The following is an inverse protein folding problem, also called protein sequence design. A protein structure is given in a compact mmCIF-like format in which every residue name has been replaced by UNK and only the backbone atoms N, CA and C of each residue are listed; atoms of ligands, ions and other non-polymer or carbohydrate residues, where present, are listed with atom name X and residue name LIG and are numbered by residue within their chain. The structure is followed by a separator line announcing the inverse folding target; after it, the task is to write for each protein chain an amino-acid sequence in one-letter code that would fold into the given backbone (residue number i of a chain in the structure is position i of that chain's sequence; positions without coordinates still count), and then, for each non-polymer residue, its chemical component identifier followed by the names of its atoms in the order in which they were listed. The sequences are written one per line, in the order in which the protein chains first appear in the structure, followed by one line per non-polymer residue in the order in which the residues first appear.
data_IF_206462087060
#
_entry.id   IF_206462087060
#
_cell.length_a   1.000
_cell.length_b   1.000
_cell.length_c   1.000
_cell.angle_alpha   90.00
_cell.angle_beta   90.00
_cell.angle_gamma   90.00
#
_symmetry.space_group_name_H-M   'P 1'
#
loop_
_entity.id
_entity.type
_entity.pdbx_description
1 polymer ?
#
# COMPACT_ATOMS: atom_id res chain seq x y z
N UNK A 1 -26.08 2.52 10.09
CA UNK A 1 -26.63 3.46 9.53
C UNK A 1 -25.89 4.32 8.35
N UNK A 2 -26.45 4.22 7.25
CA UNK A 2 -25.46 5.22 6.57
C UNK A 2 -26.62 6.12 5.69
N UNK A 3 -26.28 7.65 5.75
CA UNK A 3 -26.24 8.50 5.40
C UNK A 3 -26.81 8.85 3.89
N UNK A 4 -25.59 8.03 3.27
CA UNK A 4 -24.90 8.69 2.16
C UNK A 4 -25.90 7.75 0.97
N UNK A 5 -26.38 8.09 -0.34
CA UNK A 5 -26.61 7.60 -1.01
C UNK A 5 -25.55 7.26 -2.07
N UNK A 6 -25.79 6.42 -2.99
CA UNK A 6 -24.55 5.84 -4.03
C UNK A 6 -23.93 6.93 -4.85
N UNK A 7 -25.09 8.23 -5.24
CA UNK A 7 -24.60 9.02 -5.77
C UNK A 7 -23.82 10.41 -5.05
N UNK A 8 -24.08 10.31 -3.81
CA UNK A 8 -23.21 11.42 -2.79
C UNK A 8 -22.14 10.72 -2.74
N UNK A 9 -22.01 9.52 -2.62
CA UNK A 9 -20.72 8.73 -1.88
C UNK A 9 -19.96 8.63 -3.00
N UNK A 10 -20.08 8.75 -4.38
CA UNK A 10 -19.22 9.09 -5.61
C UNK A 10 -18.91 10.56 -5.97
N UNK A 11 -19.75 11.45 -5.50
CA UNK A 11 -19.44 12.86 -5.61
C UNK A 11 -18.31 13.35 -4.57
N UNK A 12 -19.06 12.80 -3.33
CA UNK A 12 -17.73 13.02 -2.54
C UNK A 12 -16.08 12.12 -2.83
N UNK A 13 -16.66 11.45 -2.91
CA UNK A 13 -15.25 10.16 -3.68
C UNK A 13 -14.33 11.67 -4.29
N UNK A 14 -15.43 12.06 -5.55
CA UNK A 14 -14.24 12.92 -6.70
C UNK A 14 -13.93 13.42 -6.11
N UNK A 15 -14.30 14.80 -5.28
CA UNK A 15 -13.72 15.63 -4.82
C UNK A 15 -12.37 15.14 -4.00
N UNK A 16 -12.48 14.39 -2.84
CA UNK A 16 -11.14 13.59 -2.40
C UNK A 16 -10.29 13.46 -3.34
N UNK A 17 -10.77 12.10 -4.03
CA UNK A 17 -9.91 12.38 -5.38
C UNK A 17 -8.95 13.70 -6.38
N UNK A 18 -9.31 14.62 -5.98
CA UNK A 18 -9.26 15.64 -6.84
C UNK A 18 -8.50 16.36 -5.62
N UNK A 19 -8.42 16.32 -4.36
CA UNK A 19 -7.28 16.63 -3.68
C UNK A 19 -5.78 15.86 -3.32
N UNK A 20 -6.05 14.57 -3.26
CA UNK A 20 -5.19 14.12 -3.42
C UNK A 20 -4.03 13.95 -4.85
N UNK A 21 -4.99 14.20 -5.86
CA UNK A 21 -4.07 14.11 -7.31
C UNK A 21 -3.59 15.59 -7.32
N UNK A 22 -3.87 16.61 -6.73
CA UNK A 22 -3.31 17.74 -6.15
C UNK A 22 -1.56 18.19 -5.47
N UNK A 23 -1.73 17.32 -4.98
CA UNK A 23 -0.74 16.76 -4.13
C UNK A 23 -0.01 15.53 -3.84
N UNK A 24 -0.52 14.26 -4.77
CA UNK A 24 0.51 13.39 -4.65
C UNK A 24 0.91 13.09 -6.23
N UNK A 25 2.46 12.37 -6.40
CA UNK A 25 2.37 12.55 -7.48
C UNK A 25 2.54 10.87 -8.37
N UNK A 26 1.43 11.10 -8.97
CA UNK A 26 1.28 9.48 -9.82
C UNK A 26 2.67 8.60 -10.54
N UNK A 27 2.09 7.58 -10.78
CA UNK A 27 3.24 6.99 -11.73
C UNK A 27 2.37 6.99 -13.09
N UNK A 28 2.94 7.48 -14.06
CA UNK A 28 2.83 7.86 -15.80
C UNK A 28 2.90 6.20 -16.46
N UNK A 29 4.06 5.46 -15.86
CA UNK A 29 3.93 4.53 -16.70
C UNK A 29 3.21 3.39 -16.99
N UNK A 30 2.75 2.92 -18.19
CA UNK A 30 1.30 2.60 -18.89
C UNK A 30 1.58 0.79 -18.36
N UNK A 31 2.68 0.57 -18.47
CA UNK A 31 2.66 -1.00 -17.83
C UNK A 31 2.40 -1.32 -16.70
N UNK A 32 2.90 -0.19 -16.04
CA UNK A 32 2.66 -0.29 -14.40
C UNK A 32 1.46 -0.05 -14.40
N UNK A 33 0.93 0.88 -14.33
CA UNK A 33 -0.78 1.35 -14.27
C UNK A 33 -1.97 0.49 -14.89
N UNK A 34 -1.42 0.24 -16.02
CA UNK A 34 -2.72 -1.06 -16.64
C UNK A 34 -2.19 -2.63 -16.16
N UNK A 35 -1.14 -2.50 -15.49
CA UNK A 35 -0.69 -3.68 -14.93
C UNK A 35 -1.76 -4.03 -13.34
N UNK A 36 -1.65 -3.14 -12.35
CA UNK A 36 -1.99 -2.75 -10.96
C UNK A 36 -3.50 -2.46 -11.80
N UNK A 37 -3.91 -1.89 -12.34
CA UNK A 37 -5.20 -1.50 -12.41
C UNK A 37 -5.73 -3.23 -13.16
N UNK A 38 -5.41 -3.59 -13.96
CA UNK A 38 -5.89 -5.07 -14.24
C UNK A 38 -6.11 -5.93 -13.08
N UNK A 39 -5.23 -6.13 -12.19
CA UNK A 39 -5.49 -6.85 -11.08
C UNK A 39 -6.53 -6.39 -10.13
N UNK A 40 -6.69 -5.18 -9.59
CA UNK A 40 -7.34 -3.98 -9.14
C UNK A 40 -9.00 -4.50 -9.71
N UNK A 41 -9.05 -4.38 -10.98
CA UNK A 41 -10.16 -4.52 -11.75
C UNK A 41 -11.09 -6.07 -11.81
N UNK A 42 -9.92 -7.01 -11.47
CA UNK A 42 -10.22 -8.27 -11.51
C UNK A 42 -11.03 -8.90 -9.95
N UNK A 43 -10.19 -8.18 -9.05
CA UNK A 43 -10.92 -8.41 -7.98
C UNK A 43 -12.43 -7.54 -7.54
N UNK A 44 -12.77 -6.20 -8.41
CA UNK A 44 -13.71 -5.42 -8.36
C UNK A 44 -14.83 -6.18 -8.94
N UNK A 45 -14.46 -7.00 -10.45
CA UNK A 45 -15.65 -7.79 -10.71
C UNK A 45 -16.13 -9.12 -10.14
N UNK A 46 -15.37 -9.35 -9.27
CA UNK A 46 -15.21 -10.78 -8.50
C UNK A 46 -15.72 -10.07 -7.32
N UNK A 47 -16.14 -8.78 -6.57
CA UNK A 47 -16.46 -8.25 -5.12
C UNK A 47 -18.15 -8.11 -5.25
N UNK A 48 -18.31 -7.58 -4.06
CA UNK A 48 -20.32 -7.06 -4.01
C UNK A 48 -20.02 -5.37 -4.04
N UNK A 49 -18.73 -5.18 -4.95
CA UNK A 49 -19.21 -3.67 -5.69
C UNK A 49 -20.21 -3.26 -6.25
N UNK A 50 -20.25 -2.18 -5.93
CA UNK A 50 -21.61 -1.52 -6.72
C UNK A 50 -21.20 0.53 -7.05
N UNK A 51 -20.18 0.19 -7.14
CA UNK A 51 -19.65 1.55 -7.61
C UNK A 51 -18.94 1.40 -8.42
N UNK A 52 -18.58 2.27 -9.53
CA UNK A 52 -16.85 1.93 -10.28
C UNK A 52 -15.67 2.20 -9.76
N UNK A 53 -15.16 1.57 -9.84
CA UNK A 53 -13.30 1.44 -9.28
C UNK A 53 -12.10 2.35 -10.36
N UNK A 54 -11.73 3.71 -10.12
CA UNK A 54 -11.05 4.57 -10.72
C UNK A 54 -9.59 3.92 -9.55
N UNK A 55 -8.28 3.03 -10.42
CA UNK A 55 -7.51 2.64 -9.72
C UNK A 55 -6.02 3.57 -10.26
N UNK A 56 -5.50 4.10 -9.82
CA UNK A 56 -4.23 4.95 -9.83
C UNK A 56 -3.05 4.42 -8.55
N UNK A 57 -1.96 4.30 -9.53
CA UNK A 57 -0.74 4.20 -8.80
C UNK A 57 0.28 5.94 -8.01
N UNK A 58 0.62 5.66 -7.23
CA UNK A 58 1.24 6.87 -6.22
C UNK A 58 2.45 6.32 -6.46
N UNK A 59 3.67 7.48 -6.62
CA UNK A 59 5.31 7.87 -6.75
C UNK A 59 5.50 7.49 -5.38
N UNK A 60 5.48 6.68 -4.31
CA UNK A 60 5.82 6.99 -3.00
C UNK A 60 6.14 5.40 -2.58
N UNK A 61 7.78 5.74 -1.81
CA UNK A 61 8.26 4.74 -1.28
C UNK A 61 7.37 4.15 -0.13
N UNK A 62 6.41 4.90 0.08
CA UNK A 62 6.03 4.45 1.25
C UNK A 62 4.67 2.97 1.05
N UNK A 63 4.85 2.14 2.24
CA UNK A 63 4.14 0.32 1.66
C UNK A 63 2.46 0.96 1.98
N UNK A 64 1.89 1.55 1.57
CA UNK A 64 0.01 1.67 1.59
C UNK A 64 -0.73 1.57 0.47
N UNK A 65 -2.02 1.50 0.23
CA UNK A 65 -2.54 1.95 -0.55
C UNK A 65 -4.21 1.69 0.18
N UNK A 66 -4.66 2.95 -0.27
CA UNK A 66 -6.34 3.18 0.30
C UNK A 66 -7.31 3.02 -0.30
N UNK A 67 -8.44 3.03 -0.42
CA UNK A 67 -9.55 3.44 -1.30
C UNK A 67 -10.68 4.22 -0.80
N UNK A 68 -10.73 5.24 -1.29
CA UNK A 68 -12.07 6.73 -0.78
C UNK A 68 -13.35 6.52 -1.12
N UNK A 69 -14.38 6.89 -0.65
CA UNK A 69 -15.85 6.83 -0.82
C UNK A 69 -15.73 6.79 -2.38
N UNK A 70 -16.99 5.54 -3.24
CA UNK A 70 -16.88 5.75 -4.28
C UNK A 70 -16.39 5.20 -5.18
N UNK A 71 -15.01 4.61 -4.61
CA UNK A 71 -14.36 3.62 -5.87
C UNK A 71 -12.78 4.23 -5.80
N UNK A 72 -12.52 5.38 -5.80
CA UNK A 72 -11.15 5.60 -5.97
C UNK A 72 -10.33 5.46 -5.30
N UNK A 73 -9.49 4.03 -5.52
CA UNK A 73 -8.66 3.39 -5.22
C UNK A 73 -7.03 3.96 -5.52
N UNK A 74 -6.27 4.45 -4.54
CA UNK A 74 -4.32 4.58 -4.87
C UNK A 74 -4.07 3.20 -4.14
N UNK A 75 -3.01 3.16 -4.90
CA UNK A 75 -1.78 2.29 -4.49
C UNK A 75 -0.32 2.79 -4.68
N UNK A 76 0.32 2.79 -3.78
CA UNK A 76 1.57 3.57 -3.75
C UNK A 76 2.37 2.44 -4.21
N UNK A 77 3.68 2.75 -5.02
CA UNK A 77 4.29 2.10 -5.87
C UNK A 77 5.99 1.57 -4.50
N UNK A 78 5.74 2.14 -3.41
CA UNK A 78 6.76 1.45 -2.16
C UNK A 78 5.84 -0.36 -1.86
N UNK A 79 4.70 -0.13 -1.96
CA UNK A 79 4.07 -1.24 -1.61
C UNK A 79 4.02 -2.38 -2.57
N UNK A 80 3.61 -1.96 -3.86
CA UNK A 80 4.18 -3.10 -4.89
C UNK A 80 5.84 -3.36 -4.90
N UNK A 81 6.99 -2.82 -4.81
CA UNK A 81 8.18 -2.86 -4.63
C UNK A 81 8.29 -4.10 -3.41
N UNK A 82 7.37 -3.82 -2.40
CA UNK A 82 7.76 -4.31 -0.95
C UNK A 82 7.13 -5.49 -1.08
N UNK A 83 5.72 -6.04 -1.92
CA UNK A 83 5.45 -7.42 -2.12
C UNK A 83 6.24 -8.25 -2.60
N UNK A 84 6.46 -9.53 -1.89
CA UNK A 84 6.83 -10.89 -2.91
C UNK A 84 6.20 -11.11 -3.96
N UNK A 85 5.30 -11.49 -3.33
CA UNK A 85 4.33 -11.88 -4.17
C UNK A 85 2.74 -11.68 -4.82
N UNK A 86 2.43 -11.53 -5.53
CA UNK A 86 1.13 -11.03 -6.48
C UNK A 86 0.06 -11.31 -5.66
N UNK A 87 0.06 -12.53 -4.99
CA UNK A 87 -1.37 -12.39 -4.23
C UNK A 87 -1.29 -12.30 -3.05
N UNK A 88 -0.07 -11.05 -2.85
CA UNK A 88 0.21 -10.07 -1.68
C UNK A 88 -0.25 -9.04 -1.18
N UNK A 89 -0.04 -8.44 -2.94
CA UNK A 89 -0.27 -7.12 -3.07
C UNK A 89 -2.17 -7.21 -3.63
N UNK A 90 -2.36 -8.53 -4.09
CA UNK A 90 -4.06 -8.37 -4.27
C UNK A 90 -4.76 -8.82 -3.13
N UNK A 91 -4.31 -9.13 -2.00
CA UNK A 91 -4.63 -9.56 -0.62
C UNK A 91 -4.61 -7.95 -0.41
N UNK A 92 -3.69 -6.89 0.00
CA UNK A 92 -3.70 -5.66 0.36
C UNK A 92 -5.04 -4.83 -0.59
N UNK A 93 -4.86 -5.37 -2.39
CA UNK A 93 -5.97 -4.44 -2.28
C UNK A 93 -7.27 -5.28 -2.45
N UNK A 94 -7.54 -6.19 -2.14
CA UNK A 94 -9.16 -7.20 -1.54
C UNK A 94 -9.37 -6.51 -0.59
N UNK A 95 -8.65 -6.21 0.41
CA UNK A 95 -9.01 -5.36 1.86
C UNK A 95 -9.56 -4.21 1.71
N UNK A 96 -9.05 -3.05 0.86
CA UNK A 96 -9.23 -2.13 0.56
C UNK A 96 -10.54 -2.12 -0.25
N UNK A 97 -10.52 -2.65 -1.15
CA UNK A 97 -12.11 -2.88 -2.06
C UNK A 97 -13.47 -3.21 -1.11
N UNK A 98 -12.86 -3.79 -0.09
CA UNK A 98 -13.74 -4.55 1.00
C UNK A 98 -14.04 -3.07 2.04
N UNK A 99 -13.57 -2.33 2.15
CA UNK A 99 -13.82 -1.29 2.78
C UNK A 99 -14.76 -0.14 2.04
N UNK A 100 -14.46 -0.27 0.77
CA UNK A 100 -15.62 0.38 -0.29
C UNK A 100 -16.86 -0.53 -0.48
N UNK A 101 -16.69 -1.97 -0.73
CA UNK A 101 -18.12 -2.71 -1.10
C UNK A 101 -18.40 -2.41 0.32
N UNK A 102 -18.69 -2.23 1.47
CA UNK A 102 -18.83 -2.58 2.61
C UNK A 102 -19.43 -1.02 3.01
N UNK A 103 -18.84 -0.14 2.13
CA UNK A 103 -19.22 1.20 2.71
C UNK A 103 -18.97 1.96 3.73
N UNK A 104 -17.39 1.37 3.95
CA UNK A 104 -17.41 1.71 6.15
C UNK A 104 -16.73 3.47 6.10
N UNK A 105 -16.01 3.67 5.02
CA UNK A 105 -15.72 5.12 4.60
C UNK A 105 -16.84 6.23 5.30
N UNK A 106 -18.11 6.17 4.64
CA UNK A 106 -19.66 6.69 4.75
C UNK A 106 -19.79 6.54 6.02
N UNK A 107 -20.25 5.02 6.43
CA UNK A 107 -20.85 4.98 7.33
C UNK A 107 -19.86 5.03 8.65
N UNK A 108 -18.65 5.36 8.47
CA UNK A 108 -17.84 5.91 9.71
C UNK A 108 -18.07 7.22 10.05
N UNK A 109 -18.28 8.04 8.65
CA UNK A 109 -18.48 9.54 8.42
C UNK A 109 -19.94 9.86 9.16
N UNK A 110 -21.03 8.78 9.04
CA UNK A 110 -22.52 9.46 9.48
C UNK A 110 -22.39 8.89 10.84
N UNK A 111 -21.32 8.32 11.94
CA UNK A 111 -21.34 7.71 12.85
C UNK A 111 -20.78 8.98 13.55
N UNK A 112 -19.98 10.06 12.84
CA UNK A 112 -19.29 11.16 12.89
C UNK A 112 -20.55 12.04 13.22
N UNK A 113 -21.16 12.32 11.80
CA UNK A 113 -22.32 13.39 12.25
C UNK A 113 -23.21 13.12 13.04
N UNK A 114 -23.76 11.72 13.35
CA UNK A 114 -24.61 11.32 14.58
C UNK A 114 -24.03 11.82 16.28
N UNK A 115 -22.73 11.15 16.28
CA UNK A 115 -22.32 12.13 17.71
C UNK A 115 -22.03 13.42 17.52
N UNK A 116 -21.89 13.95 16.62
CA UNK A 116 -21.94 15.41 16.42
C UNK A 116 -23.32 16.20 16.55
N UNK A 117 -24.20 15.70 15.69
CA UNK A 117 -25.72 15.98 16.52
C UNK A 117 -26.12 15.74 17.24
N UNK A 118 -25.70 14.91 18.01
CA UNK A 118 -26.17 14.62 19.69
C UNK A 118 -25.48 15.46 20.40
N UNK A 119 -24.32 16.09 20.10
CA UNK A 119 -23.73 17.23 20.98
C UNK A 119 -24.27 18.36 21.00
N UNK A 120 -25.10 18.80 20.03
CA UNK A 120 -26.25 20.46 19.83
C UNK A 120 -26.85 20.61 21.34
N UNK A 121 -27.45 19.65 21.87
CA UNK A 121 -28.06 20.04 22.93
C UNK A 121 -26.70 20.38 24.03
N UNK A 122 -25.59 19.79 24.29
CA UNK A 122 -24.70 20.09 24.75
C UNK A 122 -24.26 21.91 24.81
N UNK A 123 -23.87 21.62 23.42
CA UNK A 123 -23.31 23.07 23.11
C UNK A 123 -24.71 23.90 23.56
N UNK A 124 -25.90 23.75 23.34
CA UNK A 124 -26.77 24.92 23.19
C UNK A 124 -27.32 24.88 24.88
N UNK A 125 -26.86 23.98 25.55
CA UNK A 125 -27.35 23.96 27.21
C UNK A 125 -26.14 24.41 28.09
N UNK A 126 -24.94 24.20 27.43
CA UNK A 126 -23.62 24.21 27.96
C UNK A 126 -23.14 26.13 28.12
N UNK A 127 -22.39 26.43 28.79
CA UNK A 127 -21.54 27.79 29.29
C UNK A 127 -21.58 28.86 27.68
N UNK A 128 -21.12 28.28 26.54
CA UNK A 128 -21.69 29.03 25.55
C UNK A 128 -22.58 29.24 25.14
N UNK A 129 -23.76 28.82 25.02
CA UNK A 129 -25.25 28.89 24.42
C UNK A 129 -25.36 28.76 22.94
N UNK A 130 -26.19 29.68 22.38
CA UNK A 130 -26.72 30.07 20.80
C UNK A 130 -25.19 30.47 20.14
N UNK A 131 -24.28 31.07 20.87
CA UNK A 131 -22.68 31.88 20.50
C UNK A 131 -22.29 30.49 20.32
N UNK A 132 -21.49 29.45 21.05
CA UNK A 132 -20.90 28.14 20.72
C UNK A 132 -21.83 27.24 19.39
N UNK A 133 -22.95 27.59 19.03
CA UNK A 133 -23.94 27.12 18.26
C UNK A 133 -23.55 27.98 16.81
N UNK A 134 -23.50 28.93 16.66
CA UNK A 134 -22.69 29.73 15.73
C UNK A 134 -21.49 29.22 14.74
N UNK A 135 -20.27 29.43 16.10
CA UNK A 135 -19.33 28.76 15.38
C UNK A 135 -19.23 27.46 14.98
N UNK A 136 -19.84 26.42 15.74
CA UNK A 136 -20.07 25.33 15.04
C UNK A 136 -20.56 25.16 13.77
N UNK A 137 -21.66 26.24 13.33
CA UNK A 137 -22.02 26.11 11.88
C UNK A 137 -21.06 26.75 11.18
N UNK A 138 -20.31 27.52 11.13
CA UNK A 138 -19.23 27.63 10.88
C UNK A 138 -18.02 27.01 10.00
N UNK A 139 -18.34 25.94 10.77
CA UNK A 139 -16.96 24.91 10.48
C UNK A 139 -17.43 23.98 9.04
N UNK A 140 -16.50 24.45 7.86
CA UNK A 140 -16.46 23.28 6.68
C UNK A 140 -15.78 22.04 7.24
N UNK A 141 -16.59 21.00 7.57
CA UNK A 141 -15.96 19.75 8.18
C UNK A 141 -15.79 19.11 7.10
N UNK A 142 -14.66 18.86 6.24
CA UNK A 142 -14.45 18.40 4.88
C UNK A 142 -13.80 17.23 6.09
N UNK A 143 -13.76 15.58 5.20
CA UNK A 143 -13.47 14.72 6.25
C UNK A 143 -11.89 14.89 5.90
N UNK A 144 -11.38 14.98 6.82
CA UNK A 144 -9.84 14.63 7.23
C UNK A 144 -9.73 13.18 6.81
N UNK A 145 -8.84 13.00 5.68
CA UNK A 145 -8.07 11.83 5.29
C UNK A 145 -7.24 11.24 6.46
N UNK A 146 -7.01 11.57 7.47
CA UNK A 146 -6.61 10.87 8.68
C UNK A 146 -7.49 10.25 9.34
N UNK A 147 -9.11 10.36 9.07
CA UNK A 147 -9.66 9.57 9.99
C UNK A 147 -10.37 8.29 9.33
N UNK A 148 -9.34 8.02 8.27
CA UNK A 148 -9.65 6.81 7.85
C UNK A 148 -8.99 5.08 8.96
N UNK A 149 -9.63 5.29 10.31
CA UNK A 149 -8.89 4.56 11.29
C UNK A 149 -10.63 3.91 11.45
N UNK A 150 -10.37 2.52 10.63
CA UNK A 150 -11.99 1.84 11.12
C UNK A 150 -12.30 0.89 12.55
N UNK A 151 -13.30 0.80 12.90
CA UNK A 151 -13.76 0.04 13.79
C UNK A 151 -13.53 -1.71 13.70
N UNK A 152 -12.78 -2.02 14.78
CA UNK A 152 -12.49 -3.25 14.45
C UNK A 152 -13.40 -4.41 13.75
N UNK A 153 -14.34 -4.27 14.50
CA UNK A 153 -15.74 -5.26 13.76
C UNK A 153 -15.28 -5.02 11.76
N UNK A 154 -15.54 -3.50 11.36
CA UNK A 154 -15.07 -3.17 9.97
C UNK A 154 -13.91 -3.75 9.31
N UNK A 155 -12.74 -4.07 10.08
CA UNK A 155 -11.31 -4.34 10.05
C UNK A 155 -11.98 -6.02 9.54
N UNK A 156 -12.36 -6.64 10.69
CA UNK A 156 -13.18 -8.10 10.50
C UNK A 156 -13.95 -8.19 9.38
N UNK A 157 -15.24 -7.46 9.09
CA UNK A 157 -15.96 -7.74 7.81
C UNK A 157 -14.98 -7.59 6.66
N UNK A 158 -14.01 -6.23 6.18
CA UNK A 158 -13.05 -6.12 5.48
C UNK A 158 -11.99 -7.39 5.05
N UNK A 159 -11.78 -8.06 6.25
CA UNK A 159 -10.51 -9.36 6.06
C UNK A 159 -11.76 -10.10 5.30
N UNK A 160 -12.87 -10.29 5.94
CA UNK A 160 -13.93 -11.83 5.84
C UNK A 160 -13.88 -11.63 4.24
N UNK A 161 -14.46 -10.18 3.83
CA UNK A 161 -14.88 -10.17 2.48
C UNK A 161 -13.70 -10.05 1.51
N UNK A 162 -12.23 -9.57 2.17
CA UNK A 162 -11.17 -10.01 1.38
C UNK A 162 -10.80 -11.22 0.61
N UNK A 163 -10.82 -12.03 1.87
CA UNK A 163 -10.56 -13.51 1.53
C UNK A 163 -11.49 -14.13 0.44
N UNK A 164 -13.02 -13.54 0.12
CA UNK A 164 -13.78 -14.11 -1.04
C UNK A 164 -13.43 -13.56 -2.02
N UNK A 165 -12.71 -12.30 -2.40
CA UNK A 165 -12.32 -11.70 -3.41
C UNK A 165 -11.58 -12.53 -3.85
N UNK A 166 -10.66 -12.82 -2.77
CA UNK A 166 -9.14 -13.34 -3.19
C UNK A 166 -9.23 -14.81 -4.20
N UNK A 167 -10.23 -15.89 -3.28
CA UNK A 167 -10.76 -16.70 -3.13
C UNK A 167 -11.14 -16.82 -4.58
N UNK A 168 -12.31 -15.73 -5.12
CA UNK A 168 -13.18 -15.89 -6.23
C UNK A 168 -12.16 -15.71 -7.10
N UNK A 169 -11.19 -14.40 -7.09
CA UNK A 169 -10.00 -14.67 -8.35
C UNK A 169 -9.25 -15.62 -8.33
N UNK A 170 -9.05 -16.26 -7.93
CA UNK A 170 -7.84 -17.73 -7.72
C UNK A 170 -6.78 -17.15 -6.92
N UNK A 171 -6.31 -16.26 -6.33
CA UNK A 171 -5.25 -15.87 -5.71
C UNK A 171 -5.58 -16.54 -4.25
N UNK A 172 -4.16 -17.06 -3.68
CA UNK A 172 -3.62 -17.50 -1.90
C UNK A 172 -4.36 -16.60 -1.35
N UNK A 173 -5.87 -17.15 -0.67
CA UNK A 173 -5.76 -16.39 0.78
C UNK A 173 -4.97 -16.10 1.65
N UNK A 174 -4.28 -17.45 1.77
CA UNK A 174 -3.44 -17.59 2.80
C UNK A 174 -1.80 -16.19 2.79
N UNK A 175 -1.78 -15.38 1.91
CA UNK A 175 -0.82 -14.56 1.00
C UNK A 175 -1.51 -13.13 1.79
N UNK A 176 -2.48 -12.98 2.37
CA UNK A 176 -2.42 -11.69 3.05
C UNK A 176 -2.14 -11.87 4.45
N UNK A 177 -2.38 -13.50 5.15
CA UNK A 177 -1.73 -13.35 6.72
C UNK A 177 -0.23 -13.61 6.32
N UNK A 178 0.63 -13.87 5.15
CA UNK A 178 2.10 -14.10 5.09
C UNK A 178 2.61 -13.16 5.01
N UNK A 179 2.06 -11.95 4.15
CA UNK A 179 2.23 -10.39 4.13
C UNK A 179 2.20 -9.93 5.58
N UNK A 180 1.38 -9.66 6.50
CA UNK A 180 1.24 -9.27 7.47
C UNK A 180 2.10 -9.88 8.23
N UNK A 181 2.60 -10.83 8.45
CA UNK A 181 3.67 -11.84 9.43
C UNK A 181 4.55 -11.31 9.60
N UNK A 182 5.25 -11.02 7.93
CA UNK A 182 6.38 -10.78 6.96
C UNK A 182 7.01 -8.78 7.59
N UNK A 183 5.69 -8.40 7.46
CA UNK A 183 5.88 -6.81 8.00
C UNK A 183 6.09 -6.88 9.31
N UNK A 184 5.15 -7.61 9.85
CA UNK A 184 5.82 -7.16 11.65
C UNK A 184 7.08 -7.93 12.27
N UNK A 185 7.36 -8.78 11.05
CA UNK A 185 8.57 -9.38 11.52
C UNK A 185 9.96 -8.78 11.01
N UNK A 186 9.55 -7.72 10.10
CA UNK A 186 10.39 -6.44 9.27
C UNK A 186 10.54 -5.28 11.04
N UNK A 187 9.36 -4.72 11.55
CA UNK A 187 9.16 -3.77 11.87
C UNK A 187 9.45 -4.25 13.84
N UNK A 188 9.42 -5.72 14.15
CA UNK A 188 10.30 -5.79 14.91
C UNK A 188 12.54 -5.97 15.34
N UNK A 189 12.50 -6.23 13.52
CA UNK A 189 14.00 -5.63 13.58
C UNK A 189 14.45 -4.79 13.33
N UNK A 190 13.58 -3.99 12.93
CA UNK A 190 13.70 -2.28 12.38
C UNK A 190 12.51 -1.36 12.82
N UNK A 191 12.50 -1.32 14.29
CA UNK A 191 11.59 -0.18 14.70
C UNK A 191 11.65 1.08 14.08
N UNK A 192 10.52 1.26 13.71
CA UNK A 192 9.72 2.40 13.12
C UNK A 192 9.52 2.49 11.95
N UNK A 193 9.48 1.23 11.49
CA UNK A 193 9.40 0.81 10.04
C UNK A 193 8.31 0.92 9.24
N UNK A 194 7.12 0.78 10.26
CA UNK A 194 5.73 0.60 9.97
C UNK A 194 5.10 1.11 9.18
N UNK A 195 4.46 -0.05 7.87
CA UNK A 195 3.73 0.73 6.51
C UNK A 195 2.37 1.56 7.24
N UNK A 196 2.78 2.96 6.52
CA UNK A 196 1.13 3.61 6.18
C UNK A 196 0.25 2.53 6.64
N UNK A 197 0.15 1.83 5.77
CA UNK A 197 -1.09 0.91 6.03
C UNK A 197 -1.13 0.03 7.03
N UNK A 198 -0.46 -0.20 8.28
CA UNK A 198 -0.57 -0.66 9.53
C UNK A 198 -1.31 0.71 10.42
N UNK A 199 -1.08 1.39 9.86
CA UNK A 199 -0.88 2.73 11.24
C UNK A 199 -2.35 3.42 10.79
N UNK A 200 -3.25 3.04 9.67
CA UNK A 200 -4.64 2.91 9.36
C UNK A 200 -5.59 1.05 10.01
N UNK A 201 -4.77 0.68 9.46
CA UNK A 201 -5.47 -1.02 9.59
C UNK A 201 -4.03 -1.91 10.37
N UNK A 202 -3.93 -1.82 11.62
CA UNK A 202 -3.34 -2.51 12.18
C UNK A 202 -3.50 -3.99 12.74
N UNK A 203 -2.64 -4.93 12.05
CA UNK A 203 -3.17 -6.60 11.93
C UNK A 203 -2.51 -6.74 13.60
N UNK A 204 -3.73 -7.32 14.03
CA UNK A 204 -4.27 -7.71 15.69
C UNK A 204 -3.71 -9.18 15.19
N UNK A 205 -3.17 -9.98 16.43
CA UNK A 205 -3.09 -11.19 16.63
C UNK A 205 -4.85 -12.08 16.14
N UNK A 206 -5.34 -11.52 17.21
CA UNK A 206 -6.66 -11.81 16.88
C UNK A 206 -7.23 -11.53 15.24
N UNK A 207 -6.94 -10.71 14.62
CA UNK A 207 -7.48 -10.63 12.94
C UNK A 207 -6.93 -11.96 12.32
N UNK A 208 -5.57 -12.01 12.51
CA UNK A 208 -4.92 -13.15 11.95
C UNK A 208 -5.41 -14.33 12.25
N UNK A 209 -5.61 -14.89 13.77
CA UNK A 209 -6.58 -15.96 14.20
C UNK A 209 -7.90 -15.84 13.01
N UNK A 210 -8.83 -14.92 13.36
CA UNK A 210 -9.60 -15.01 12.78
C UNK A 210 -9.81 -15.43 10.84
N UNK A 211 -9.03 -14.54 10.11
CA UNK A 211 -9.06 -14.96 8.77
C UNK A 211 -8.15 -16.42 8.74
N UNK A 212 -7.19 -16.98 9.45
CA UNK A 212 -6.76 -17.92 9.65
C UNK A 212 -8.07 -19.37 9.58
N UNK A 213 -8.91 -19.11 10.61
CA UNK A 213 -10.01 -19.83 10.78
C UNK A 213 -11.67 -19.64 9.66
N UNK A 214 -11.49 -18.62 9.26
CA UNK A 214 -11.87 -18.53 7.92
C UNK A 214 -11.47 -18.74 7.01
N UNK A 215 -10.79 -19.15 6.42
CA UNK A 215 -9.77 -19.76 5.38
C UNK A 215 -10.47 -21.20 6.10
N UNK A 216 -9.73 -22.15 6.73
CA UNK A 216 -10.11 -23.28 7.28
C UNK A 216 -11.31 -23.51 6.71
N UNK A 217 -12.57 -22.78 7.00
CA UNK A 217 -13.97 -23.23 7.23
C UNK A 217 -14.42 -22.64 6.44
N UNK A 218 -14.53 -21.67 5.16
CA UNK A 218 -14.99 -21.37 4.39
C UNK A 218 -15.25 -21.21 2.92
N UNK A 219 -13.62 -21.60 2.53
CA UNK A 219 -12.47 -21.76 1.52
C UNK A 219 -12.78 -23.48 1.11
N UNK A 220 -13.34 -23.94 0.45
CA UNK A 220 -12.59 -25.32 0.17
C UNK A 220 -11.47 -24.95 -0.93
N UNK A 221 -10.60 -26.09 -0.10
CA UNK A 221 -9.03 -26.38 -0.82
C UNK A 221 -9.13 -26.33 -2.73
N UNK A 222 -7.83 -25.72 -3.36
CA UNK A 222 -8.19 -25.72 -4.39
C UNK A 222 -6.86 -26.65 -5.13
N UNK A 223 -6.82 -27.18 -5.87
CA UNK A 223 -5.62 -27.78 -6.65
C UNK A 223 -4.65 -26.97 -7.11
N UNK A 224 -4.75 -25.44 -7.06
CA UNK A 224 -4.08 -24.65 -7.54
C UNK A 224 -4.61 -22.91 -6.87
N UNK A 225 -3.75 -22.25 -6.68
CA UNK A 225 -3.34 -21.00 -6.26
C UNK A 225 -2.80 -19.99 -7.01
N UNK A 226 -3.35 -18.74 -7.73
CA UNK A 226 -2.49 -18.05 -7.76
C UNK A 226 -1.71 -17.45 -7.15
N UNK A 227 -0.62 -17.55 -6.48
CA UNK A 227 0.38 -16.87 -5.70
C UNK A 227 1.25 -15.50 -6.47
N UNK A 228 2.20 -16.18 -7.56
CA UNK A 228 2.41 -15.08 -8.07
C UNK A 228 2.72 -15.42 -9.50
N UNK A 229 3.01 -14.24 -10.84
CA UNK A 229 3.26 -14.41 -12.20
C UNK A 229 4.87 -13.32 -12.55
N UNK A 230 5.03 -14.41 -13.74
CA UNK A 230 5.97 -13.32 -13.84
C UNK A 230 5.85 -11.60 -14.62
N UNK A 231 4.78 -11.39 -14.82
CA UNK A 231 3.97 -10.33 -15.01
C UNK A 231 4.17 -9.58 -13.52
N UNK A 232 4.71 -9.78 -12.71
CA UNK A 232 4.12 -9.29 -11.57
C UNK A 232 5.72 -8.63 -11.18
N UNK A 233 6.69 -9.81 -11.32
CA UNK A 233 8.27 -9.61 -11.24
C UNK A 233 8.63 -8.27 -12.92
N UNK A 234 8.08 -8.64 -13.86
CA UNK A 234 8.54 -7.93 -14.59
C UNK A 234 8.34 -6.09 -14.37
N UNK A 235 7.22 -5.98 -13.89
CA UNK A 235 6.47 -4.91 -13.32
C UNK A 235 6.90 -4.89 -11.95
N UNK A 236 7.63 -4.89 -11.54
CA UNK A 236 8.17 -4.65 -10.03
C UNK A 236 9.44 -4.16 -10.56
N UNK A 237 10.70 -5.01 -11.58
CA UNK A 237 11.48 -4.50 -11.93
C UNK A 237 11.97 -3.25 -12.61
N UNK A 238 10.58 -3.46 -13.90
CA UNK A 238 10.38 -1.94 -14.27
C UNK A 238 10.03 -0.70 -13.53
N UNK A 239 9.03 -1.02 -12.22
CA UNK A 239 8.98 0.29 -11.39
C UNK A 239 10.05 0.66 -10.79
N UNK A 240 11.10 -0.36 -9.72
CA UNK A 240 12.38 -0.51 -9.50
C UNK A 240 13.22 0.58 -10.28
N UNK A 241 13.64 0.42 -11.37
CA UNK A 241 14.06 1.13 -12.47
C UNK A 241 13.82 2.37 -12.78
N UNK A 242 12.21 3.02 -12.91
CA UNK A 242 11.73 4.06 -12.77
C UNK A 242 12.35 4.48 -11.81
N UNK A 243 12.04 4.45 -10.23
CA UNK A 243 12.36 4.70 -8.90
C UNK A 243 13.97 4.86 -8.49
N UNK A 244 14.65 4.20 -9.59
CA UNK A 244 16.18 4.59 -9.06
C UNK A 244 16.35 5.91 -10.56
N UNK A 245 16.48 5.39 -11.59
CA UNK A 245 16.12 7.05 -12.67
C UNK A 245 15.61 8.37 -12.13
N UNK A 246 15.21 8.29 -11.16
CA UNK A 246 14.05 9.56 -9.92
C UNK A 246 15.32 9.84 -9.40
N UNK A 247 15.42 8.77 -8.43
CA UNK A 247 16.48 8.94 -7.34
C UNK A 247 17.53 9.85 -7.77
N UNK A 248 18.14 9.31 -8.56
CA UNK A 248 19.36 9.72 -9.14
C UNK A 248 19.02 11.23 -10.00
N UNK A 249 17.80 11.61 -10.50
CA UNK A 249 18.01 13.20 -10.94
C UNK A 249 17.29 14.12 -9.83
N UNK A 250 16.82 13.54 -8.85
CA UNK A 250 16.69 14.28 -7.52
C UNK A 250 17.65 14.13 -6.38
N UNK A 251 19.07 13.37 -6.83
CA UNK A 251 20.42 13.54 -5.85
C UNK A 251 21.27 14.81 -6.86
N UNK A 252 21.44 16.35 -5.89
CA UNK A 252 22.34 17.01 -6.21
C UNK A 252 23.53 16.31 -6.41
N UNK A 253 24.28 16.92 -7.36
CA UNK A 253 25.78 16.21 -7.46
C UNK A 253 26.82 16.35 -6.64
N UNK A 254 26.46 17.75 -5.23
CA UNK A 254 26.76 18.18 -4.16
C UNK A 254 26.70 16.81 -3.11
N UNK A 255 25.88 15.94 -3.65
CA UNK A 255 25.16 15.40 -1.80
C UNK A 255 25.89 13.64 -2.42
N UNK A 256 26.95 13.03 -1.00
CA UNK A 256 27.92 11.99 -1.23
C UNK A 256 26.90 10.68 -1.19
N UNK A 257 26.82 9.85 -2.58
CA UNK A 257 26.24 8.81 -2.84
C UNK A 257 26.99 7.50 -2.85
N UNK A 258 26.66 6.43 -1.73
CA UNK A 258 27.14 5.33 -2.05
C UNK A 258 26.55 4.67 -3.14
N UNK A 259 28.11 4.31 -3.88
CA UNK A 259 28.06 3.98 -5.09
C UNK A 259 28.73 1.82 -4.98
N UNK A 260 28.03 1.30 -5.70
CA UNK A 260 28.12 -0.04 -5.34
C UNK A 260 29.13 -0.53 -5.89
N UNK A 261 30.21 -1.60 -5.34
CA UNK A 261 31.38 -2.15 -6.36
C UNK A 261 31.52 -2.11 -7.22
N UNK A 262 30.23 -2.45 -8.18
CA UNK A 262 30.13 -2.82 -9.50
C UNK A 262 30.31 -1.77 -10.49
N UNK A 263 30.00 -0.58 -9.99
CA UNK A 263 29.88 0.96 -10.88
C UNK A 263 31.54 1.58 -10.43
N UNK A 264 32.28 1.66 -9.36
CA UNK A 264 33.55 1.96 -9.65
C UNK A 264 34.76 0.91 -10.47
N UNK A 265 33.98 -0.45 -10.73
CA UNK A 265 34.99 -1.43 -11.93
C UNK A 265 34.39 -0.64 -13.26
N UNK A 266 33.22 -0.44 -13.85
CA UNK A 266 33.30 0.11 -14.95
C UNK A 266 34.05 1.77 -15.16
N UNK A 267 34.09 2.68 -14.18
CA UNK A 267 34.84 3.61 -14.18
C UNK A 267 36.72 3.39 -14.77
N UNK A 268 36.84 2.45 -13.70
CA UNK A 268 38.22 2.12 -14.31
C UNK A 268 38.69 1.40 -15.60
N UNK A 269 37.94 1.18 -16.21
CA UNK A 269 38.05 0.76 -17.57
C UNK A 269 37.91 1.50 -18.59
N UNK A 270 37.29 2.99 -17.98
CA UNK A 270 36.79 4.10 -19.28
C UNK A 270 37.31 5.26 -19.51
N UNK A 271 39.00 5.71 -18.52
CA UNK A 271 40.18 6.50 -18.62
C UNK A 271 40.87 6.12 -19.25
N UNK A 272 41.38 6.64 -20.35
CA UNK A 272 42.16 6.17 -21.67
C UNK A 272 43.98 7.07 -20.44
N UNK A 273 44.68 5.46 -20.25
CA UNK A 273 45.89 6.02 -20.05
C UNK A 273 46.63 7.01 -20.84
N UNK A 274 47.01 8.09 -19.69
CA UNK A 274 48.09 9.11 -20.62
C UNK A 274 49.34 8.45 -19.36
N UNK A 275 50.66 7.91 -19.82
CA UNK A 275 51.47 7.98 -18.50
C UNK A 275 52.71 6.72 -19.05
N UNK A 276 53.43 7.09 -20.11
CA UNK A 276 54.82 6.04 -20.26
C UNK A 276 55.32 5.54 -18.88
N UNK A 277 55.15 4.05 -19.19
CA UNK A 277 56.59 3.32 -18.22
C UNK A 277 56.34 1.60 -17.97
N UNK A 278 57.18 0.89 -19.36
CA UNK A 278 57.86 -0.38 -18.61
C UNK A 278 56.39 -1.51 -18.41
N UNK A 279 56.36 -2.56 -20.00
CA UNK A 279 56.37 -3.70 -20.16
C UNK A 279 55.71 -4.88 -18.68
N UNK A 280 55.38 -6.50 -19.07
CA UNK A 280 54.57 -6.94 -18.99
C UNK A 280 54.61 -7.98 -17.74
N UNK A 281 53.55 -8.52 -16.71
CA UNK A 281 53.49 -9.72 -15.90
C UNK A 281 52.36 -10.11 -16.01
N UNK A 282 52.29 -11.25 -16.83
CA UNK A 282 51.16 -12.43 -16.77
C UNK A 282 50.43 -12.85 -15.50
N UNK A 283 48.84 -12.31 -15.61
CA UNK A 283 47.82 -13.60 -15.40
C UNK A 283 47.71 -14.35 -13.81
N UNK A 284 46.53 -14.81 -13.38
CA UNK A 284 46.03 -15.76 -12.71
C UNK A 284 46.42 -15.26 -10.92
N UNK A 285 45.31 -14.67 -10.31
CA UNK A 285 45.13 -14.43 -8.89
C UNK A 285 43.50 -14.88 -8.73
N UNK A 286 43.29 -16.11 -8.82
CA UNK A 286 41.89 -16.42 -7.97
C UNK A 286 41.56 -16.31 -6.73
N UNK A 287 41.00 -15.91 -5.79
CA UNK A 287 41.42 -16.10 -4.43
C UNK A 287 40.43 -17.06 -4.06
N UNK A 288 41.39 -18.22 -3.09
CA UNK A 288 41.27 -19.28 -2.61
C UNK A 288 40.96 -19.19 -1.73
N UNK A 289 39.68 -19.25 -0.46
CA UNK A 289 39.58 -19.39 1.01
C UNK A 289 40.76 -20.18 1.67
N UNK A 290 41.09 -19.74 2.65
CA UNK A 290 42.43 -19.88 3.38
C UNK A 290 40.88 -20.68 4.54
N UNK A 291 41.02 -21.76 4.94
CA UNK A 291 40.61 -22.45 6.54
C UNK A 291 41.01 -21.53 7.22
N UNK A 292 39.96 -21.30 8.31
CA UNK A 292 40.43 -20.79 9.98
C UNK A 292 41.02 -21.71 10.58
N UNK A 293 42.11 -21.09 11.24
CA UNK A 293 42.57 -22.00 12.63
C UNK A 293 42.13 -22.39 13.26
N UNK A 294 41.49 -23.44 13.44
CA UNK A 294 41.11 -24.15 15.06
C UNK A 294 42.54 -24.23 16.03
N UNK A 295 42.05 -23.40 17.32
CA UNK A 295 42.93 -23.34 18.54
C UNK A 295 42.52 -23.63 19.51
N UNK A 296 43.25 -23.95 20.89
CA UNK A 296 42.69 -25.46 21.60
C UNK A 296 42.37 -24.79 22.41
#
# INVERSE_FOLDING_TARGET
MNFYSLEREISLGKQLAQQVERTAKLVDDPIVTEYVNRVGQNLVRNSDARVPFTIKVIDSDEVNAFALPGGFFYVNSGLILRAQEESELAGVMAHEISHVTARHGTKQDTKGQIIQLATIPLILLGPGGWAGYGIYQGMNFMLPITYLKFSRDAEREADFLGLQYMYKTGYDPNSYVTFFERIQADERRRPGTIPKVFSSHPPTPERIANTQKEIARILPARAEYIVTTSEFDQVKARLRGLTYARKAKDNDPSKPTLRTKTEKQKDKKTQPANGTGSDPASDDDRPTLKRRPDSP
#
